data_IF_059086665613
#
_entry.id   IF_059086665613
#
_cell.length_a   1.000
_cell.length_b   1.000
_cell.length_c   1.000
_cell.angle_alpha   90.00
_cell.angle_beta   90.00
_cell.angle_gamma   90.00
#
_symmetry.space_group_name_H-M   'P 1'
#
loop_
_entity.id
_entity.type
_entity.pdbx_description
1 polymer ?
#
# COMPACT_ATOMS: atom_id res chain seq x y z
N UNK A 1 -12.74 -19.47 -16.53
CA UNK A 1 -13.52 -18.06 -16.21
C UNK A 1 -12.77 -16.56 -15.93
N UNK A 2 -13.83 -15.63 -16.22
CA UNK A 2 -13.37 -14.56 -16.26
C UNK A 2 -12.25 -14.44 -14.72
N UNK A 3 -11.12 -13.86 -15.04
CA UNK A 3 -10.52 -13.62 -13.88
C UNK A 3 -10.55 -11.68 -13.44
N UNK A 4 -10.85 -11.62 -12.40
CA UNK A 4 -10.93 -9.85 -12.23
C UNK A 4 -9.30 -9.32 -12.63
N UNK A 5 -9.34 -7.58 -12.98
CA UNK A 5 -8.66 -6.93 -13.30
C UNK A 5 -8.14 -5.84 -12.52
N UNK A 6 -6.67 -5.90 -12.25
CA UNK A 6 -6.25 -4.58 -11.34
C UNK A 6 -5.42 -3.64 -11.56
N UNK A 7 -6.13 -2.12 -12.29
CA UNK A 7 -5.04 -1.42 -12.53
C UNK A 7 -4.32 -0.41 -12.02
N UNK A 8 -3.00 -0.75 -11.56
CA UNK A 8 -2.07 -0.44 -10.69
C UNK A 8 -0.62 0.69 -10.92
N UNK A 9 0.18 1.24 -10.15
CA UNK A 9 1.23 1.34 -10.42
C UNK A 9 2.10 -0.26 -8.68
N UNK A 10 3.42 -0.64 -9.81
CA UNK A 10 3.77 -1.12 -8.71
C UNK A 10 4.42 -0.53 -7.06
N UNK A 11 4.63 0.35 -7.07
CA UNK A 11 4.87 1.30 -6.11
C UNK A 11 4.27 1.71 -5.78
N UNK A 12 2.73 1.79 -5.67
CA UNK A 12 1.80 2.73 -5.31
C UNK A 12 1.44 1.72 -3.71
N UNK A 13 1.40 2.59 -2.63
CA UNK A 13 0.69 1.90 -1.56
C UNK A 13 -1.06 1.60 -1.21
N UNK A 14 -1.63 2.69 -2.60
CA UNK A 14 -3.05 2.41 -2.55
C UNK A 14 -3.09 0.74 -3.11
N UNK A 15 -2.22 0.71 -3.91
CA UNK A 15 -2.41 -0.27 -5.00
C UNK A 15 -2.39 -1.65 -4.40
N UNK A 16 -1.36 -1.16 -3.16
CA UNK A 16 -0.50 -2.79 -2.65
C UNK A 16 -2.11 -3.32 -1.70
N UNK A 17 -2.84 -2.17 -1.12
CA UNK A 17 -3.61 -2.32 -0.37
C UNK A 17 -4.86 -2.99 -0.85
N UNK A 18 -5.13 -3.57 -1.89
CA UNK A 18 -6.05 -4.06 -2.46
C UNK A 18 -5.31 -5.68 -3.11
N UNK A 19 -4.05 -5.73 -3.64
CA UNK A 19 -3.33 -6.55 -3.52
C UNK A 19 -3.56 -7.29 -2.44
N UNK A 20 -3.56 -6.82 -1.20
CA UNK A 20 -2.87 -7.52 -0.20
C UNK A 20 -4.09 -8.31 0.27
N UNK A 21 -5.42 -7.58 0.16
CA UNK A 21 -6.80 -7.81 0.01
C UNK A 21 -7.06 -9.08 -1.14
N UNK A 22 -6.35 -9.26 -1.98
CA UNK A 22 -6.72 -10.26 -2.86
C UNK A 22 -5.90 -11.82 -2.70
N UNK A 23 -5.12 -11.22 -2.05
CA UNK A 23 -3.84 -12.34 -1.48
C UNK A 23 -4.55 -13.08 -0.34
N UNK A 24 -4.77 -12.62 0.35
CA UNK A 24 -5.08 -12.66 1.49
C UNK A 24 -6.78 -13.72 1.41
N UNK A 25 -7.47 -13.22 0.05
CA UNK A 25 -8.91 -14.39 -0.21
C UNK A 25 -8.56 -15.47 -1.16
N UNK A 26 -7.08 -15.41 -1.48
CA UNK A 26 -6.36 -16.70 -2.15
C UNK A 26 -6.88 -16.54 -3.93
N UNK A 27 -7.27 -15.28 -4.30
CA UNK A 27 -7.93 -14.75 -5.31
C UNK A 27 -6.88 -14.58 -6.46
N UNK A 28 -6.96 -15.03 -7.69
CA UNK A 28 -6.28 -14.85 -8.49
C UNK A 28 -6.45 -13.90 -9.47
N UNK A 29 -5.84 -12.57 -9.82
CA UNK A 29 -6.04 -11.56 -11.10
C UNK A 29 -4.98 -10.95 -11.98
N UNK A 30 -5.80 -10.67 -12.86
CA UNK A 30 -5.07 -9.86 -13.73
C UNK A 30 -4.19 -8.78 -13.44
N UNK A 31 -2.86 -8.07 -13.40
CA UNK A 31 -2.36 -7.50 -13.20
C UNK A 31 -1.89 -6.39 -14.34
N UNK A 32 -2.55 -5.13 -14.19
CA UNK A 32 -2.16 -4.41 -15.36
C UNK A 32 -1.46 -3.55 -14.88
N UNK A 33 -0.33 -3.08 -14.94
CA UNK A 33 1.01 -1.65 -14.91
C UNK A 33 -0.05 -0.27 -16.01
N UNK A 34 -0.17 0.36 -15.37
CA UNK A 34 -0.83 1.87 -15.72
C UNK A 34 0.33 2.34 -15.99
N UNK A 35 0.42 3.35 -17.22
CA UNK A 35 1.25 3.96 -17.99
C UNK A 35 1.41 5.29 -16.92
N UNK A 36 2.28 6.06 -16.18
CA UNK A 36 1.93 7.01 -15.47
C UNK A 36 1.74 8.35 -15.72
N UNK A 37 2.29 8.74 -17.15
CA UNK A 37 1.86 10.15 -18.22
C UNK A 37 0.52 9.96 -19.23
N UNK A 38 0.50 8.91 -19.51
CA UNK A 38 -0.34 9.01 -20.72
C UNK A 38 -1.74 7.72 -20.04
N UNK A 39 -1.75 7.44 -18.82
CA UNK A 39 -2.96 6.07 -18.85
C UNK A 39 -4.12 6.07 -19.21
N UNK A 40 -2.91 5.70 -20.55
CA UNK A 40 -3.88 4.70 -21.40
C UNK A 40 -5.04 3.28 -21.16
N UNK A 41 -4.50 2.67 -20.35
CA UNK A 41 -5.05 1.82 -19.76
C UNK A 41 -6.15 1.93 -19.24
N UNK A 42 -6.52 3.40 -18.54
CA UNK A 42 -7.65 3.77 -17.88
C UNK A 42 -8.81 4.87 -18.42
N UNK A 43 -8.49 4.21 -20.11
CA UNK A 43 -9.28 5.18 -20.89
C UNK A 43 -10.81 5.10 -20.69
N UNK A 44 -11.13 3.68 -20.57
CA UNK A 44 -12.32 3.03 -20.51
C UNK A 44 -13.06 3.87 -18.85
N UNK A 45 -12.63 4.12 -18.25
CA UNK A 45 -12.68 4.85 -16.92
C UNK A 45 -12.99 6.20 -16.87
N UNK A 46 -13.93 7.04 -15.95
CA UNK A 46 -13.56 8.19 -15.59
C UNK A 46 -12.35 8.44 -14.93
N UNK A 47 -12.69 7.44 -14.03
CA UNK A 47 -11.35 7.38 -12.57
C UNK A 47 -10.25 7.42 -13.03
N UNK A 48 -9.23 8.77 -12.87
CA UNK A 48 -8.27 8.53 -13.41
C UNK A 48 -6.92 8.62 -12.64
N UNK A 49 -7.39 7.63 -11.34
CA UNK A 49 -6.41 7.48 -10.52
C UNK A 49 -6.20 6.16 -10.17
N UNK A 50 -5.26 5.05 -9.49
CA UNK A 50 -4.85 4.12 -9.24
C UNK A 50 -5.05 3.74 -7.83
N UNK A 51 -5.43 2.80 -7.11
CA UNK A 51 -6.44 1.25 -8.27
C UNK A 51 -7.56 1.60 -8.76
N UNK A 52 -7.78 0.64 -9.81
CA UNK A 52 -8.73 0.39 -10.28
C UNK A 52 -9.23 -0.85 -10.50
N UNK A 53 -10.03 -1.63 -9.50
CA UNK A 53 -10.52 -2.95 -9.46
C UNK A 53 -11.42 -2.81 -10.82
N UNK A 54 -11.50 -4.08 -11.42
CA UNK A 54 -12.58 -4.49 -12.65
C UNK A 54 -13.11 -6.39 -11.85
N UNK A 55 -13.99 -6.30 -11.46
CA UNK A 55 -14.49 -7.93 -11.05
C UNK A 55 -14.21 -8.51 -12.13
N UNK A 56 -14.45 -10.21 -12.07
CA UNK A 56 -14.95 -11.44 -12.89
C UNK A 56 -16.25 -10.90 -13.70
N UNK A 57 -17.20 -10.14 -13.40
CA UNK A 57 -18.38 -9.66 -13.39
C UNK A 57 -18.58 -8.49 -14.54
N UNK A 58 -17.60 -7.63 -14.19
CA UNK A 58 -17.25 -6.65 -14.83
C UNK A 58 -17.36 -4.87 -14.38
N UNK A 59 -17.89 -5.52 -13.32
CA UNK A 59 -18.17 -4.09 -12.08
C UNK A 59 -16.76 -3.44 -12.12
N UNK A 60 -16.75 -2.10 -12.25
CA UNK A 60 -15.93 -1.59 -11.97
C UNK A 60 -15.38 -0.91 -10.02
N UNK A 61 -14.76 -1.04 -9.76
CA UNK A 61 -14.49 -0.34 -8.48
C UNK A 61 -13.19 0.17 -8.28
N UNK A 62 -13.81 1.48 -7.29
CA UNK A 62 -12.61 2.78 -7.37
C UNK A 62 -12.32 2.98 -5.99
N UNK A 63 -11.10 3.46 -5.64
CA UNK A 63 -10.80 3.82 -4.28
C UNK A 63 -10.23 2.35 -3.92
N UNK A 64 -8.86 2.40 -3.02
CA UNK A 64 -8.39 1.37 -2.38
C UNK A 64 -9.08 0.26 -1.31
N UNK A 65 -9.95 1.39 -0.27
CA UNK A 65 -10.74 0.68 0.65
C UNK A 65 -12.14 0.56 0.07
N UNK A 66 -12.72 1.37 -0.72
CA UNK A 66 -14.13 0.62 -1.57
C UNK A 66 -13.35 -0.79 -2.06
N UNK A 67 -11.78 -0.70 -2.81
CA UNK A 67 -12.11 -2.01 -3.81
C UNK A 67 -11.45 -3.45 -2.29
N UNK A 68 -10.98 -2.88 -1.38
CA UNK A 68 -10.84 -3.97 -0.36
C UNK A 68 -12.21 -4.43 0.42
N UNK A 69 -13.40 -3.25 0.39
CA UNK A 69 -14.64 -3.79 0.79
C UNK A 69 -15.20 -4.72 -0.11
N UNK A 70 -15.31 -4.53 -1.24
CA UNK A 70 -16.02 -4.95 -2.38
C UNK A 70 -15.77 -6.46 -2.52
N UNK A 71 -13.91 -6.73 -2.37
CA UNK A 71 -13.31 -7.90 -2.46
C UNK A 71 -13.92 -8.81 -1.53
N UNK A 72 -14.11 -8.17 -0.04
CA UNK A 72 -14.70 -8.80 1.30
C UNK A 72 -16.23 -9.34 1.23
N UNK A 73 -16.49 -8.52 0.32
CA UNK A 73 -18.11 -8.80 0.20
C UNK A 73 -18.76 -10.23 -0.87
N UNK A 74 -17.55 -9.64 -1.74
CA UNK A 74 -18.06 -10.89 -3.33
C UNK A 74 -17.39 -12.00 -3.16
N UNK A 75 -16.16 -12.09 -2.51
CA UNK A 75 -14.85 -13.18 -2.57
C UNK A 75 -15.13 -13.93 -1.64
N UNK A 76 -15.23 -15.36 -1.62
CA UNK A 76 -14.90 -16.10 0.02
C UNK A 76 -13.42 -16.10 0.26
N UNK A 77 -13.20 -16.46 1.46
CA UNK A 77 -11.91 -16.93 2.17
C UNK A 77 -11.98 -16.07 3.57
N UNK A 78 -10.49 -15.42 4.04
CA UNK A 78 -10.41 -14.54 4.85
C UNK A 78 -11.59 -13.70 5.44
N UNK A 79 -12.50 -13.52 6.10
CA UNK A 79 -13.40 -11.65 6.33
C UNK A 79 -12.36 -11.06 6.87
N UNK A 80 -12.03 -9.99 6.14
CA UNK A 80 -11.41 -8.74 5.91
C UNK A 80 -12.50 -7.86 7.04
N UNK A 81 -13.39 -7.48 6.64
CA UNK A 81 -14.25 -6.93 7.45
C UNK A 81 -15.45 -7.46 8.26
N UNK A 82 -15.56 -6.61 9.67
CA UNK A 82 -16.44 -6.76 10.66
C UNK A 82 -17.70 -6.57 10.55
N UNK A 83 -18.69 -7.35 10.93
CA UNK A 83 -20.44 -6.67 10.66
C UNK A 83 -20.16 -5.33 10.64
N UNK A 84 -21.02 -4.55 10.00
CA UNK A 84 -20.90 -2.97 10.18
C UNK A 84 -21.91 -3.10 11.51
N UNK A 85 -21.67 -1.92 12.24
CA UNK A 85 -22.17 -1.15 13.65
C UNK A 85 -21.35 -2.18 14.80
N UNK A 86 -20.77 -3.08 14.18
CA UNK A 86 -20.54 -3.98 15.43
C UNK A 86 -18.84 -2.94 16.32
N UNK A 87 -18.53 -3.17 16.97
CA UNK A 87 -17.31 -2.67 18.60
C UNK A 87 -16.27 -2.93 17.63
N UNK A 88 -16.43 -4.02 16.71
CA UNK A 88 -15.15 -4.12 16.22
C UNK A 88 -14.78 -3.48 14.89
N UNK A 89 -16.08 -3.62 13.77
CA UNK A 89 -16.19 -2.52 13.42
C UNK A 89 -15.79 -0.95 13.11
N UNK A 90 -16.28 -0.71 14.59
CA UNK A 90 -15.78 0.72 14.92
C UNK A 90 -14.31 1.04 15.24
N UNK A 91 -13.55 -0.25 16.14
CA UNK A 91 -12.09 -0.61 15.83
C UNK A 91 -11.29 -0.51 14.87
N UNK A 92 -11.73 -1.11 13.51
CA UNK A 92 -11.50 -1.62 12.17
C UNK A 92 -11.59 -0.37 11.73
N UNK A 93 -12.36 0.43 11.63
CA UNK A 93 -12.61 1.79 10.90
C UNK A 93 -11.58 2.75 11.52
N UNK A 94 -11.30 2.58 12.85
CA UNK A 94 -9.82 3.56 13.01
C UNK A 94 -8.71 3.19 12.97
N UNK A 95 -8.58 2.35 12.92
CA UNK A 95 -6.90 1.88 12.04
C UNK A 95 -6.74 2.01 10.59
N UNK A 96 -8.16 1.62 9.92
CA UNK A 96 -8.34 2.38 8.53
C UNK A 96 -7.96 3.50 8.34
N UNK A 97 -8.70 4.59 9.39
CA UNK A 97 -8.14 6.01 9.11
C UNK A 97 -7.23 6.16 9.74
N UNK A 98 -6.31 5.35 10.67
CA UNK A 98 -4.79 5.64 10.95
C UNK A 98 -4.22 5.49 10.15
N UNK A 99 -4.39 4.16 9.19
CA UNK A 99 -3.36 4.06 7.86
C UNK A 99 -3.60 5.24 6.66
N UNK A 100 -4.22 5.87 6.87
CA UNK A 100 -4.42 7.23 6.05
C UNK A 100 -3.07 8.55 6.44
N UNK A 101 -3.11 8.21 7.64
CA UNK A 101 -2.13 9.00 8.34
C UNK A 101 -0.78 8.62 8.00
N UNK A 102 -0.58 6.65 8.30
CA UNK A 102 0.41 6.36 8.10
C UNK A 102 1.01 6.20 6.57
N UNK A 103 0.40 6.45 5.52
CA UNK A 103 0.80 6.24 3.85
C UNK A 103 1.12 8.05 3.79
N UNK A 104 0.47 8.91 4.78
CA UNK A 104 1.37 10.26 4.29
C UNK A 104 2.26 10.06 4.82
N UNK A 105 2.52 9.21 6.13
CA UNK A 105 4.32 9.55 6.91
C UNK A 105 5.63 9.09 5.51
N UNK A 106 4.61 8.13 4.83
CA UNK A 106 5.73 7.43 3.86
C UNK A 106 6.67 8.01 3.03
N UNK A 107 6.05 9.34 2.16
CA UNK A 107 7.16 9.83 1.50
C UNK A 107 7.91 10.83 1.56
N UNK A 108 7.48 11.57 3.32
CA UNK A 108 8.74 12.30 3.68
C UNK A 108 10.12 11.31 4.40
N UNK A 109 9.94 9.69 4.78
CA UNK A 109 10.71 8.87 4.86
C UNK A 109 11.87 8.90 3.21
N UNK A 110 10.68 8.59 2.35
CA UNK A 110 11.25 7.99 1.35
C UNK A 110 12.12 8.92 0.90
N UNK A 111 11.49 10.57 0.43
CA UNK A 111 12.04 11.27 -0.06
C UNK A 111 12.61 12.36 0.34
N UNK A 112 13.07 12.17 1.96
CA UNK A 112 13.62 13.06 2.85
C UNK A 112 15.31 14.16 1.88
N UNK A 113 15.85 13.09 1.35
CA UNK A 113 16.70 13.62 0.77
C UNK A 113 16.56 13.80 -0.96
N UNK A 114 17.47 14.69 -1.85
CA UNK A 114 17.85 14.41 -2.80
C UNK A 114 18.51 12.90 -3.69
N UNK A 115 19.70 12.72 -2.86
CA UNK A 115 19.85 11.33 -3.23
C UNK A 115 18.87 10.22 -3.30
N UNK A 116 18.11 10.52 -1.90
CA UNK A 116 17.14 9.08 -1.87
C UNK A 116 16.44 8.91 -2.12
N UNK A 117 15.31 10.29 -3.38
CA UNK A 117 14.71 10.93 -4.26
C UNK A 117 15.22 9.89 -5.47
N UNK A 118 16.49 10.25 -6.17
CA UNK A 118 16.82 9.91 -6.96
C UNK A 118 17.16 8.47 -6.88
N UNK A 119 17.09 7.77 -6.18
CA UNK A 119 17.46 6.30 -5.82
C UNK A 119 16.01 5.31 -5.49
N UNK A 120 15.27 6.31 -5.11
CA UNK A 120 13.81 5.26 -5.07
C UNK A 120 13.37 5.50 -6.49
N UNK A 121 13.14 6.30 -7.31
CA UNK A 121 13.10 6.55 -8.79
C UNK A 121 14.16 5.99 -9.78
N UNK A 122 15.08 5.32 -9.36
CA UNK A 122 15.60 4.44 -10.38
C UNK A 122 15.26 3.26 -9.86
N UNK A 123 14.66 2.90 -9.04
CA UNK A 123 14.27 1.05 -8.25
C UNK A 123 12.94 1.24 -9.13
N UNK A 124 12.21 2.81 -9.00
CA UNK A 124 10.46 2.63 -9.25
C UNK A 124 10.97 2.25 -11.08
N UNK A 125 11.68 3.19 -12.00
CA UNK A 125 12.05 2.83 -13.68
C UNK A 125 12.71 1.41 -13.93
N UNK A 126 13.24 1.19 -12.76
CA UNK A 126 13.90 -0.63 -13.49
C UNK A 126 13.03 -1.59 -13.23
N UNK A 127 11.24 -1.39 -12.35
CA UNK A 127 10.50 -2.28 -12.10
C UNK A 127 9.52 -2.05 -13.35
N UNK A 128 9.20 -0.61 -13.84
CA UNK A 128 8.76 -0.38 -14.84
C UNK A 128 9.12 -0.81 -16.19
N UNK A 129 8.23 -1.12 -17.28
CA UNK A 129 8.28 -1.29 -18.43
C UNK A 129 8.87 -0.06 -19.24
N UNK A 130 9.49 0.85 -18.97
CA UNK A 130 9.32 1.97 -19.63
C UNK A 130 10.89 2.18 -20.40
N UNK A 131 10.68 3.06 -21.67
CA UNK A 131 12.11 3.25 -22.78
C UNK A 131 13.26 4.29 -21.26
N UNK A 132 14.38 3.85 -22.19
CA UNK A 132 15.63 4.94 -21.55
C UNK A 132 14.96 6.32 -21.77
N UNK A 133 14.81 6.84 -22.95
CA UNK A 133 13.89 8.19 -22.46
C UNK A 133 12.64 8.41 -20.98
N UNK A 134 12.17 7.59 -21.10
CA UNK A 134 11.30 7.83 -20.48
C UNK A 134 11.48 7.58 -19.04
N UNK A 135 12.66 6.75 -18.78
CA UNK A 135 13.15 6.34 -17.38
C UNK A 135 13.69 7.65 -17.17
N UNK A 136 14.73 8.56 -17.70
CA UNK A 136 14.99 9.76 -17.54
C UNK A 136 14.00 10.74 -17.24
N UNK A 137 13.04 10.70 -17.98
CA UNK A 137 12.33 11.91 -17.30
C UNK A 137 11.53 11.82 -16.34
N UNK A 138 11.03 10.57 -16.15
CA UNK A 138 10.32 9.96 -14.79
C UNK A 138 11.21 10.07 -13.49
N UNK A 139 12.41 9.62 -13.73
CA UNK A 139 13.54 9.58 -12.62
C UNK A 139 13.70 11.39 -12.01
N UNK A 140 14.31 11.94 -13.24
CA UNK A 140 14.27 13.62 -12.39
C UNK A 140 13.25 14.31 -12.50
N UNK A 141 11.94 14.06 -13.00
CA UNK A 141 10.73 15.29 -12.89
C UNK A 141 9.90 14.52 -11.95
N UNK A 142 9.85 12.80 -12.03
CA UNK A 142 9.25 12.24 -10.60
C UNK A 142 9.67 12.45 -9.57
N UNK A 143 11.28 12.50 -9.51
CA UNK A 143 12.02 12.43 -7.71
C UNK A 143 11.95 14.13 -7.19
N UNK A 144 11.73 15.39 -8.33
CA UNK A 144 11.16 16.78 -8.18
C UNK A 144 9.66 17.13 -7.37
N UNK A 145 8.90 15.89 -7.83
CA UNK A 145 7.42 15.98 -7.99
C UNK A 145 7.23 15.06 -6.31
N UNK A 146 7.96 14.41 -6.05
CA UNK A 146 7.67 13.67 -4.76
C UNK A 146 8.65 14.31 -3.77
N UNK A 147 9.62 14.76 -3.88
CA UNK A 147 9.71 15.78 -2.83
C UNK A 147 9.11 16.87 -2.64
N UNK A 148 8.55 17.77 -3.38
CA UNK A 148 7.77 18.69 -3.14
C UNK A 148 6.85 18.10 -2.30
N UNK A 149 6.06 17.10 -2.68
CA UNK A 149 4.68 15.92 -2.01
C UNK A 149 5.65 15.53 -0.84
N UNK A 150 6.71 15.33 -0.92
CA UNK A 150 6.97 14.76 0.76
C UNK A 150 7.53 16.25 1.59
N UNK A 151 8.23 17.41 0.95
CA UNK A 151 7.54 18.54 1.86
C UNK A 151 6.60 19.06 2.54
N UNK A 152 5.64 18.86 1.30
CA UNK A 152 3.92 19.45 1.48
C UNK A 152 3.58 18.46 2.70
N UNK A 153 3.36 17.23 3.06
CA UNK A 153 2.92 16.19 3.70
C UNK A 153 4.09 16.36 5.37
N UNK A 154 5.15 16.60 5.28
CA UNK A 154 5.87 16.71 5.85
C UNK A 154 5.37 18.22 6.85
N UNK A 155 5.24 19.52 6.32
CA UNK A 155 4.72 20.51 7.21
C UNK A 155 3.13 19.97 7.32
N UNK A 156 1.86 19.64 6.51
CA UNK A 156 0.87 19.38 6.97
C UNK A 156 0.85 18.82 8.72
N UNK A 157 1.76 17.53 8.65
CA UNK A 157 1.73 16.45 9.54
C UNK A 157 2.54 17.07 10.73
N UNK A 158 3.41 18.06 10.60
CA UNK A 158 4.25 18.70 11.83
C UNK A 158 5.16 17.97 11.80
N UNK A 159 5.56 17.09 10.68
CA UNK A 159 7.08 16.14 10.94
C UNK A 159 8.07 16.86 11.27
N UNK A 160 8.79 16.60 12.32
CA UNK A 160 10.17 17.18 11.74
C UNK A 160 11.27 16.69 11.96
N UNK A 161 11.07 15.02 12.13
CA UNK A 161 11.66 14.18 11.95
C UNK A 161 11.47 12.93 11.45
N UNK A 162 10.99 12.54 9.86
CA UNK A 162 10.58 11.46 9.30
C UNK A 162 10.95 10.03 9.44
N UNK A 163 12.15 9.75 10.51
CA UNK A 163 12.20 8.29 10.76
C UNK A 163 11.79 7.95 12.21
N UNK A 164 12.05 8.95 12.71
CA UNK A 164 11.28 8.56 14.17
C UNK A 164 9.97 8.77 13.79
N UNK A 165 9.40 9.96 13.69
CA UNK A 165 7.76 9.58 13.38
C UNK A 165 7.27 8.84 12.91
N UNK A 166 7.95 7.55 11.64
CA UNK A 166 7.38 6.40 11.27
C UNK A 166 7.53 5.62 12.14
N UNK A 167 8.83 5.57 13.39
CA UNK A 167 9.31 4.18 14.58
C UNK A 167 8.45 5.05 15.44
N UNK A 168 7.82 5.72 15.48
CA UNK A 168 6.39 6.45 16.75
C UNK A 168 5.30 5.49 16.32
N UNK A 169 4.95 5.58 14.93
CA UNK A 169 3.69 5.09 14.08
C UNK A 169 3.61 3.67 14.19
N UNK A 170 5.10 2.94 13.81
CA UNK A 170 5.30 1.32 14.01
C UNK A 170 5.34 1.49 15.74
N UNK A 171 5.33 1.93 16.81
CA UNK A 171 5.01 1.60 18.40
C UNK A 171 3.84 1.38 18.62
N UNK A 172 3.09 2.36 18.06
CA UNK A 172 1.90 2.84 17.80
C UNK A 172 1.01 1.72 17.53
N UNK A 173 1.43 0.64 17.01
CA UNK A 173 0.78 -0.68 16.01
C UNK A 173 1.10 -1.87 16.70
N UNK A 174 2.48 -1.74 17.42
CA UNK A 174 2.49 -3.19 17.88
C UNK A 174 2.08 -3.02 19.37
N UNK A 175 1.91 -1.89 19.68
CA UNK A 175 1.02 -1.62 21.57
C UNK A 175 -0.40 -2.24 21.24
N UNK A 176 -1.03 -1.67 19.77
CA UNK A 176 -2.71 -1.60 19.40
C UNK A 176 -2.54 -3.44 18.91
N UNK A 177 -1.86 -4.05 18.63
CA UNK A 177 -1.55 -5.76 18.60
C UNK A 177 -1.90 -6.33 19.93
N UNK A 178 -1.78 -5.32 21.03
CA UNK A 178 -1.45 -6.59 22.57
C UNK A 178 -1.53 -7.66 22.60
N UNK A 179 -0.12 -8.10 22.06
CA UNK A 179 0.42 -9.52 21.76
C UNK A 179 -0.32 -10.41 20.57
N UNK A 180 -1.59 -9.94 20.48
CA UNK A 180 -2.72 -10.64 19.34
C UNK A 180 -1.27 -10.76 18.16
N UNK A 181 -1.63 -12.03 17.06
CA UNK A 181 -1.17 -12.13 15.95
C UNK A 181 -1.30 -11.05 14.68
N UNK A 182 -2.63 -10.61 14.81
CA UNK A 182 -2.98 -10.06 13.79
C UNK A 182 -3.81 -8.70 14.88
N UNK A 183 -4.51 -7.43 14.13
CA UNK A 183 -5.06 -6.52 14.20
C UNK A 183 -6.84 -7.36 14.50
N UNK A 184 -7.32 -7.87 13.68
CA UNK A 184 -8.03 -8.69 12.97
C UNK A 184 -8.07 -10.01 14.51
N UNK A 185 -7.22 -10.05 15.14
CA UNK A 185 -7.18 -11.01 16.16
C UNK A 185 -6.23 -12.04 15.90
N UNK A 186 -6.86 -13.88 15.30
CA UNK A 186 -6.56 -14.55 15.23
C UNK A 186 -5.91 -14.77 13.35
N UNK A 187 -7.01 -13.81 13.13
CA UNK A 187 -6.52 -13.50 11.23
C UNK A 187 -7.02 -12.24 11.35
N UNK A 188 -5.90 -11.68 10.02
CA UNK A 188 -5.48 -10.66 9.84
C UNK A 188 -6.82 -10.26 9.04
N UNK A 189 -7.13 -8.52 9.26
CA UNK A 189 -8.12 -7.75 8.99
C UNK A 189 -8.01 -6.89 8.14
N UNK A 190 -9.02 -6.04 7.76
CA UNK A 190 -8.75 -4.84 6.64
C UNK A 190 -7.69 -3.85 7.22
N UNK A 191 -7.51 -3.39 8.34
CA UNK A 191 -6.33 -2.37 9.03
C UNK A 191 -5.16 -3.38 9.11
N UNK A 192 -5.02 -5.18 8.81
CA UNK A 192 -3.58 -5.52 8.74
C UNK A 192 -3.41 -5.48 7.48
N UNK A 193 -4.44 -5.89 6.27
CA UNK A 193 -4.25 -5.70 5.08
C UNK A 193 -3.98 -4.11 4.59
N UNK A 194 -4.24 -3.31 5.16
CA UNK A 194 -4.13 -1.91 5.11
C UNK A 194 -2.29 -1.47 5.18
N UNK A 195 -2.25 -1.45 6.41
CA UNK A 195 -0.96 -0.91 7.01
C UNK A 195 0.29 -2.03 6.08
N UNK A 196 -0.07 -3.43 5.83
CA UNK A 196 0.63 -4.37 5.78
C UNK A 196 1.23 -3.88 4.23
N UNK A 197 0.04 -3.72 3.34
CA UNK A 197 0.50 -2.93 1.94
C UNK A 197 0.83 -1.86 1.55
N UNK A 198 0.72 -1.03 1.98
CA UNK A 198 1.61 0.16 2.12
C UNK A 198 2.95 0.15 2.98
N UNK A 199 3.30 -0.47 3.70
CA UNK A 199 4.71 -1.55 3.78
C UNK A 199 5.32 -1.87 3.22
N UNK A 200 4.52 -2.89 2.55
CA UNK A 200 5.48 -3.72 1.10
C UNK A 200 5.31 -2.34 -0.08
N UNK A 201 5.06 -1.24 -0.23
CA UNK A 201 5.04 -0.50 -1.26
C UNK A 201 6.35 0.52 -0.95
N UNK A 202 7.33 0.19 0.35
CA UNK A 202 8.74 0.57 0.63
C UNK A 202 9.41 -0.34 0.03
N UNK A 203 9.13 -1.61 -0.34
CA UNK A 203 10.08 -2.93 -0.19
C UNK A 203 11.03 -2.58 -1.63
N UNK A 204 12.43 -2.56 -1.42
CA UNK A 204 13.52 -2.46 -2.22
C UNK A 204 13.58 -0.72 -2.40
N UNK A 205 13.37 0.08 -1.11
CA UNK A 205 13.75 1.07 -0.75
C UNK A 205 14.81 1.28 0.51
N UNK A 206 15.32 2.44 0.30
CA UNK A 206 16.35 2.61 1.84
C UNK A 206 15.45 2.73 3.27
N UNK A 207 13.61 3.19 3.09
CA UNK A 207 12.71 2.97 4.08
C UNK A 207 12.61 1.85 4.57
N UNK A 208 12.60 0.65 3.97
CA UNK A 208 12.45 -0.62 4.51
C UNK A 208 13.28 -1.23 5.30
N UNK A 209 14.15 -0.89 5.38
CA UNK A 209 15.50 -0.81 6.74
C UNK A 209 14.59 -0.89 7.91
N UNK A 210 14.30 0.14 7.60
CA UNK A 210 13.47 0.76 9.04
C UNK A 210 12.52 -0.09 9.61
N UNK A 211 11.72 -0.49 8.91
CA UNK A 211 10.75 -2.19 8.88
C UNK A 211 11.30 -3.03 9.89
N UNK A 212 12.06 -3.89 9.10
CA UNK A 212 13.04 -4.39 9.35
C UNK A 212 13.47 -4.51 10.65
N UNK A 213 14.38 -3.03 11.22
CA UNK A 213 15.11 -3.30 12.29
C UNK A 213 14.13 -3.16 13.91
N UNK A 214 12.64 -3.04 13.58
CA UNK A 214 11.64 -3.04 14.82
C UNK A 214 11.34 -4.61 14.87
N UNK A 215 11.59 -5.65 15.67
CA UNK A 215 11.59 -6.99 15.92
C UNK A 215 9.96 -7.51 15.92
N UNK A 216 9.34 -6.45 16.89
CA UNK A 216 7.74 -6.67 16.97
C UNK A 216 7.49 -6.60 15.59
N UNK A 217 7.23 -5.42 14.98
CA UNK A 217 7.11 -4.90 13.56
C UNK A 217 6.89 -6.06 12.48
N UNK A 218 8.37 -6.50 11.91
CA UNK A 218 8.95 -7.44 11.86
C UNK A 218 8.37 -8.63 11.47
N UNK A 219 7.96 -9.36 13.04
CA UNK A 219 7.64 -10.74 12.98
C UNK A 219 6.15 -10.79 12.64
N UNK A 220 5.33 -9.31 13.21
CA UNK A 220 4.14 -9.49 12.50
C UNK A 220 4.07 -9.34 10.91
N UNK A 221 4.89 -8.64 10.07
CA UNK A 221 4.98 -8.44 8.90
C UNK A 221 5.20 -9.87 8.26
N UNK A 222 6.10 -10.94 8.84
CA UNK A 222 6.58 -12.26 8.81
C UNK A 222 5.22 -12.99 8.66
N UNK A 223 4.48 -12.77 9.52
CA UNK A 223 2.99 -13.47 9.37
C UNK A 223 2.40 -13.60 8.36
N UNK A 224 1.83 -11.68 7.99
CA UNK A 224 1.01 -11.34 6.99
C UNK A 224 1.63 -11.60 5.56
N UNK A 225 2.73 -12.05 5.51
CA UNK A 225 3.14 -12.52 4.36
C UNK A 225 3.33 -14.28 4.23
N UNK A 226 3.19 -15.03 5.78
CA UNK A 226 2.50 -16.27 5.64
C UNK A 226 1.39 -16.62 5.14
N UNK A 227 0.34 -15.22 5.93
CA UNK A 227 -0.87 -15.56 5.18
C UNK A 227 -1.44 -15.22 4.06
N UNK A 228 -0.86 -13.92 3.09
CA UNK A 228 -1.08 -13.60 2.03
C UNK A 228 -0.29 -14.13 0.97
N UNK A 229 0.82 -15.25 1.48
CA UNK A 229 1.42 -15.85 0.47
C UNK A 229 2.33 -14.39 -0.32
N UNK A 230 2.33 -13.31 0.06
CA UNK A 230 3.71 -12.52 -0.61
C UNK A 230 4.80 -12.25 0.15
N UNK A 231 5.94 -12.74 -0.42
CA UNK A 231 7.17 -12.62 0.14
C UNK A 231 7.89 -11.36 0.37
N UNK A 232 8.37 -11.62 1.67
CA UNK A 232 9.00 -10.22 1.96
C UNK A 232 10.62 -9.96 1.38
N UNK A 233 11.54 -11.12 0.71
CA UNK A 233 12.39 -11.17 0.02
C UNK A 233 12.11 -10.75 -1.15
N UNK A 234 13.28 -10.66 -1.73
CA UNK A 234 13.32 -10.04 -3.18
C UNK A 234 13.34 -11.40 -4.31
#
# INVERSE_FOLDING_TARGET
>A
MDQGKLYQYEVCPFCWKARVALALKGVDYEKIEVHPLNKKELNFSEYKKVPVYVDAKGEQVNDSNTIMEHIDQELDGIKLFAVKESPERARQNKWLEWSEAYVKAIPPLIYNTTGNAVKAFDYITNVGKFSWFQKMTIKYSGALVMKMVAKKSRERQGITDPERHVKDMVGEWQEALAGQPFMGGATPDAADAAVFGITLSTKGLPAWELFESEPGFKAWMTRMSEQSKIPLDH
#
